data_IF_704480336150
#
_entry.id   IF_704480336150
#
_cell.length_a   1.000
_cell.length_b   1.000
_cell.length_c   1.000
_cell.angle_alpha   90.00
_cell.angle_beta   90.00
_cell.angle_gamma   90.00
#
_symmetry.space_group_name_H-M   'P 1'
#
loop_
_entity.id
_entity.type
_entity.pdbx_description
1 polymer ?
#
# COMPACT_ATOMS: atom_id res chain seq x y z
N UNK A 1 33.32 54.20 2.79
CA UNK A 1 33.32 52.88 2.31
C UNK A 1 32.91 51.36 3.04
N UNK A 2 33.97 51.32 4.42
CA UNK A 2 33.27 50.56 4.80
C UNK A 2 31.99 50.00 5.49
N UNK A 3 31.17 51.02 5.53
CA UNK A 3 30.11 50.72 6.03
C UNK A 3 28.71 49.95 5.06
N UNK A 4 29.20 50.05 3.53
CA UNK A 4 28.66 49.30 2.46
C UNK A 4 28.88 48.32 2.75
N UNK A 5 29.88 47.18 3.16
CA UNK A 5 30.36 45.91 3.06
C UNK A 5 29.81 45.14 3.62
N UNK A 6 29.11 45.68 4.91
CA UNK A 6 28.80 45.22 6.24
C UNK A 6 27.24 44.66 5.66
N UNK A 7 26.49 45.17 5.08
CA UNK A 7 25.02 45.60 4.41
C UNK A 7 24.72 44.49 3.47
N UNK A 8 25.55 43.98 2.73
CA UNK A 8 25.81 42.93 1.40
C UNK A 8 26.18 41.91 2.04
N UNK A 9 26.73 41.83 3.31
CA UNK A 9 27.22 40.37 4.00
C UNK A 9 25.78 39.87 4.76
N UNK A 10 25.36 40.83 5.33
CA UNK A 10 24.02 40.34 5.89
C UNK A 10 22.82 39.80 4.79
N UNK A 11 22.98 40.11 3.58
CA UNK A 11 21.70 40.13 3.11
C UNK A 11 21.89 38.52 2.56
N UNK A 12 23.16 38.27 2.07
CA UNK A 12 23.52 36.64 1.88
C UNK A 12 23.42 36.11 2.93
N UNK A 13 23.12 36.49 4.08
CA UNK A 13 23.07 35.41 5.28
C UNK A 13 21.04 35.28 5.44
N UNK A 14 20.54 36.56 5.08
CA UNK A 14 19.27 36.10 5.18
C UNK A 14 17.97 35.54 4.17
N UNK A 15 18.98 35.61 3.00
CA UNK A 15 18.57 34.55 1.96
C UNK A 15 18.73 32.83 1.94
N UNK A 16 19.65 32.94 2.39
CA UNK A 16 20.47 31.11 2.98
C UNK A 16 19.06 30.48 4.09
N UNK A 17 18.60 31.40 5.24
CA UNK A 17 17.89 30.92 5.76
C UNK A 17 16.24 30.84 5.43
N UNK A 18 16.06 31.62 4.24
CA UNK A 18 14.84 31.16 3.57
C UNK A 18 15.09 30.73 2.78
N UNK A 19 15.58 29.62 2.66
CA UNK A 19 15.43 28.36 1.95
C UNK A 19 14.14 27.08 2.60
N UNK A 20 13.12 27.66 1.70
CA UNK A 20 12.04 26.53 1.90
C UNK A 20 12.37 25.25 1.92
N UNK A 21 12.82 23.86 2.32
CA UNK A 21 12.86 23.27 2.23
C UNK A 21 11.80 22.66 0.89
N UNK A 22 12.48 22.13 0.16
CA UNK A 22 11.74 21.71 -0.75
C UNK A 22 10.83 20.62 -0.53
N UNK A 23 9.57 20.54 -1.14
CA UNK A 23 8.75 19.21 -0.17
C UNK A 23 9.49 17.69 -0.13
N UNK A 24 9.88 16.71 0.39
CA UNK A 24 10.79 15.32 0.11
C UNK A 24 9.43 15.35 -1.20
N UNK A 25 9.75 14.32 -2.00
CA UNK A 25 9.21 13.66 -3.33
C UNK A 25 8.51 12.66 -2.60
N UNK A 26 7.39 12.32 -2.81
CA UNK A 26 6.71 11.25 -1.66
C UNK A 26 5.53 10.44 -2.65
N UNK A 27 5.87 9.29 -2.47
CA UNK A 27 4.62 8.35 -2.87
C UNK A 27 3.14 7.67 -1.40
N UNK A 28 2.56 7.77 -2.13
CA UNK A 28 1.60 7.43 -0.97
C UNK A 28 1.00 5.99 -1.41
N UNK A 29 0.50 5.03 -0.72
CA UNK A 29 -0.32 3.84 -1.23
C UNK A 29 -1.52 3.65 -0.24
N UNK A 30 -2.26 3.80 -0.71
CA UNK A 30 -4.08 3.93 0.47
C UNK A 30 -4.13 1.93 -0.16
N UNK A 31 -4.71 1.15 0.54
CA UNK A 31 -5.76 0.02 0.37
C UNK A 31 -6.57 0.17 1.25
N UNK A 32 -7.75 0.36 0.57
CA UNK A 32 -8.75 0.67 1.69
C UNK A 32 -10.21 -0.32 2.20
N UNK A 33 -10.24 -1.40 0.65
CA UNK A 33 -11.15 -2.27 0.58
C UNK A 33 -10.32 -3.55 -0.52
N UNK A 34 -11.26 -4.34 -0.75
CA UNK A 34 -11.58 -5.46 -1.83
C UNK A 34 -11.04 -4.49 -2.93
N UNK A 35 -10.31 -4.55 -3.33
CA UNK A 35 -9.76 -4.00 -5.03
C UNK A 35 -9.19 -3.74 -5.03
N UNK A 36 -8.34 -2.68 -6.30
CA UNK A 36 -7.29 -1.85 -6.80
C UNK A 36 -6.61 -0.91 -5.48
N UNK A 37 -5.62 -0.48 -5.41
CA UNK A 37 -4.32 -0.01 -4.13
C UNK A 37 -4.90 1.56 -4.65
N UNK A 38 -5.22 2.49 -3.98
CA UNK A 38 -5.24 3.82 -4.75
C UNK A 38 -3.71 4.28 -4.40
N UNK A 39 -3.19 4.99 -5.26
CA UNK A 39 -1.90 5.94 -5.40
C UNK A 39 -1.97 7.04 -5.92
N UNK A 40 -1.11 8.20 -4.89
CA UNK A 40 -0.61 9.27 -5.39
C UNK A 40 0.83 9.55 -5.31
N UNK A 41 1.24 10.40 -6.61
CA UNK A 41 2.69 10.07 -6.27
C UNK A 41 3.00 11.72 -6.92
N UNK A 42 4.27 12.24 -6.02
CA UNK A 42 4.52 13.40 -5.88
C UNK A 42 5.31 13.78 -7.63
N UNK A 43 4.80 15.13 -8.44
CA UNK A 43 5.31 15.38 -9.42
C UNK A 43 6.65 15.69 -9.81
N UNK A 44 7.84 15.55 -8.70
CA UNK A 44 9.17 15.34 -8.43
C UNK A 44 9.70 13.23 -8.39
N UNK A 45 8.89 12.46 -9.03
CA UNK A 45 8.83 11.19 -9.10
C UNK A 45 8.77 11.26 -10.56
N UNK A 46 9.75 10.69 -11.46
CA UNK A 46 9.41 10.44 -13.04
C UNK A 46 8.71 9.17 -12.68
N UNK A 47 8.23 8.84 -12.50
CA UNK A 47 6.97 7.41 -12.74
C UNK A 47 7.14 6.96 -14.70
N UNK A 48 7.72 5.92 -15.01
CA UNK A 48 7.32 5.97 -16.23
C UNK A 48 6.62 4.47 -16.79
N UNK A 49 6.26 3.40 -14.98
CA UNK A 49 4.49 2.57 -14.94
C UNK A 49 4.16 2.58 -14.01
N UNK A 50 2.80 2.71 -14.14
CA UNK A 50 2.29 2.00 -13.15
C UNK A 50 1.15 0.77 -13.42
N UNK A 51 1.65 -0.48 -12.85
CA UNK A 51 0.58 -1.84 -12.77
C UNK A 51 -0.15 -2.22 -12.34
N UNK A 52 -1.24 -2.06 -11.77
CA UNK A 52 -2.59 -2.37 -10.93
C UNK A 52 -3.08 -3.82 -11.51
N UNK A 53 -2.63 -4.89 -10.71
CA UNK A 53 -4.45 -6.05 -9.78
C UNK A 53 -4.49 -6.08 -8.84
N UNK A 54 -5.71 -6.97 -8.76
CA UNK A 54 -6.82 -6.66 -7.47
C UNK A 54 -5.39 -7.31 -6.32
N UNK A 55 -5.53 -6.28 -5.11
CA UNK A 55 -5.01 -5.93 -4.29
C UNK A 55 -3.53 -5.67 -4.67
N UNK A 56 -2.74 -5.21 -5.40
CA UNK A 56 -1.38 -5.49 -6.29
C UNK A 56 -1.22 -3.80 -6.62
N UNK A 57 -0.25 -3.18 -6.64
CA UNK A 57 0.28 -2.15 -7.48
C UNK A 57 1.98 -2.35 -7.64
N UNK A 58 2.78 -2.23 -8.58
CA UNK A 58 3.99 -1.72 -9.20
C UNK A 58 4.25 -0.72 -9.64
N UNK A 59 5.12 0.03 -8.99
CA UNK A 59 5.45 1.57 -9.88
C UNK A 59 6.51 1.54 -9.76
N UNK A 60 6.92 1.83 -11.26
CA UNK A 60 8.58 1.81 -12.17
C UNK A 60 8.64 3.54 -12.75
N UNK A 61 9.89 3.48 -12.13
CA UNK A 61 9.94 5.39 -12.47
C UNK A 61 11.63 5.47 -12.19
N UNK A 62 11.51 6.76 -12.05
CA UNK A 62 13.15 7.17 -12.15
C UNK A 62 13.12 8.58 -11.03
N UNK A 63 13.93 8.71 -10.52
CA UNK A 63 14.47 9.32 -9.11
C UNK A 63 15.40 10.05 -9.23
N UNK A 64 15.31 11.57 -10.35
CA UNK A 64 16.13 12.35 -10.83
C UNK A 64 17.17 12.61 -9.56
N UNK A 65 18.59 13.33 -9.59
CA UNK A 65 19.41 13.65 -8.43
C UNK A 65 19.81 13.07 -7.81
N UNK A 66 19.37 11.97 -7.11
CA UNK A 66 19.85 11.25 -6.22
C UNK A 66 20.62 9.86 -6.31
N UNK A 67 21.33 9.67 -4.89
CA UNK A 67 21.97 8.29 -5.04
C UNK A 67 21.66 7.97 -4.28
N UNK A 68 20.85 6.79 -4.91
CA UNK A 68 20.16 5.45 -3.91
C UNK A 68 21.31 4.13 -4.02
N UNK A 69 21.48 3.85 -2.96
CA UNK A 69 22.14 2.42 -2.43
C UNK A 69 21.44 1.05 -3.52
N UNK A 70 21.98 0.47 -4.84
CA UNK A 70 21.14 -0.18 -5.14
C UNK A 70 21.11 -1.79 -4.35
N UNK A 71 19.59 -2.21 -4.60
CA UNK A 71 19.41 -3.18 -3.73
C UNK A 71 17.94 -3.35 -4.24
N UNK A 72 17.52 -4.46 -3.81
CA UNK A 72 16.13 -4.75 -2.62
C UNK A 72 16.14 -5.10 -1.26
N UNK A 73 14.89 -4.02 -1.33
CA UNK A 73 14.62 -3.82 0.46
C UNK A 73 12.92 -4.04 0.87
N UNK A 74 12.30 -4.72 1.66
CA UNK A 74 10.88 -4.90 1.76
C UNK A 74 10.65 -4.95 3.37
N UNK A 75 9.77 -4.31 3.71
CA UNK A 75 8.64 -4.13 5.06
C UNK A 75 7.39 -5.21 4.81
N UNK A 76 7.16 -6.26 6.12
CA UNK A 76 5.80 -6.66 5.96
C UNK A 76 5.31 -5.62 7.25
N UNK A 77 3.82 -5.43 6.29
CA UNK A 77 3.04 -4.71 7.19
C UNK A 77 2.12 -5.95 8.20
N UNK A 78 1.82 -5.57 9.70
CA UNK A 78 1.61 -6.93 10.38
C UNK A 78 0.04 -6.31 11.22
N UNK A 79 -1.01 -7.09 11.61
CA UNK A 79 -2.31 -6.85 12.33
C UNK A 79 -2.43 -6.77 13.71
N UNK A 80 -2.51 -5.96 14.03
CA UNK A 80 -2.53 -5.86 15.88
C UNK A 80 -3.37 -7.72 16.05
N UNK A 81 -3.17 -7.71 17.31
CA UNK A 81 -3.39 -9.02 17.72
C UNK A 81 -4.75 -9.08 18.61
N UNK A 82 -4.91 -8.15 18.66
CA UNK A 82 -6.50 -7.24 19.12
C UNK A 82 -7.76 -8.13 17.33
N UNK A 83 -7.39 -7.93 16.34
CA UNK A 83 -7.72 -8.57 15.09
C UNK A 83 -7.83 -10.33 15.37
N UNK A 84 -9.19 -10.68 15.29
CA UNK A 84 -9.19 -12.59 15.38
C UNK A 84 -9.65 -12.96 14.24
N UNK A 85 -9.65 -12.09 13.07
CA UNK A 85 -9.91 -12.69 11.81
C UNK A 85 -9.08 -12.35 10.77
N UNK A 86 -7.76 -11.10 10.98
CA UNK A 86 -6.85 -11.07 9.68
C UNK A 86 -5.94 -12.02 9.93
N UNK A 87 -4.96 -12.21 8.71
CA UNK A 87 -4.10 -12.66 9.15
C UNK A 87 -3.08 -12.69 10.00
N UNK A 88 -1.98 -12.61 11.03
CA UNK A 88 -1.19 -12.10 11.40
C UNK A 88 -0.13 -10.92 10.69
N UNK A 89 -0.15 -11.29 9.21
CA UNK A 89 0.92 -10.44 8.24
C UNK A 89 -0.44 -10.27 7.08
N UNK A 90 -0.58 -8.67 7.36
CA UNK A 90 -1.62 -8.31 6.08
C UNK A 90 -1.08 -8.04 4.74
N UNK A 91 -0.22 -6.87 5.05
CA UNK A 91 0.70 -6.48 3.86
C UNK A 91 1.90 -6.59 3.67
N UNK A 92 2.55 -6.35 2.30
CA UNK A 92 4.40 -6.33 1.84
C UNK A 92 4.52 -5.06 0.81
N UNK A 93 5.43 -4.27 1.56
CA UNK A 93 5.93 -3.03 -0.10
C UNK A 93 7.48 -3.98 0.03
N UNK A 94 7.52 -3.92 -1.60
CA UNK A 94 9.39 -4.13 -2.22
C UNK A 94 9.66 -2.88 -2.80
N UNK A 95 10.72 -2.14 -2.45
CA UNK A 95 10.98 -1.42 -3.01
C UNK A 95 12.75 -1.63 -3.35
N UNK A 96 12.76 -1.74 -5.05
CA UNK A 96 13.88 -2.58 -5.62
C UNK A 96 14.68 -1.17 -6.15
N UNK A 97 16.01 -0.76 -6.40
CA UNK A 97 16.69 0.31 -6.56
C UNK A 97 17.73 -0.47 -7.88
N UNK A 98 18.08 -0.04 -8.70
CA UNK A 98 18.16 -0.76 -9.98
C UNK A 98 19.93 -0.36 -10.09
N UNK A 99 20.28 -0.77 -10.37
CA UNK A 99 22.13 -1.14 -10.37
C UNK A 99 23.02 0.05 -10.91
N UNK A 100 21.51 0.34 -12.09
CA UNK A 100 21.81 1.33 -13.59
C UNK A 100 21.06 2.63 -12.73
N UNK A 101 21.83 3.70 -12.22
CA UNK A 101 21.08 4.43 -11.53
C UNK A 101 20.22 5.40 -13.22
N UNK A 102 19.17 5.72 -12.41
CA UNK A 102 18.58 5.99 -11.13
C UNK A 102 16.67 5.47 -11.57
N UNK A 103 16.88 4.19 -11.84
CA UNK A 103 15.21 3.33 -11.74
C UNK A 103 15.58 2.93 -10.09
N UNK A 104 13.98 2.61 -10.53
CA UNK A 104 13.14 2.01 -8.78
C UNK A 104 11.64 1.46 -9.31
N UNK A 105 11.90 0.30 -8.84
CA UNK A 105 10.35 -0.42 -8.50
C UNK A 105 9.74 -0.79 -7.22
N UNK A 106 8.76 -0.30 -7.21
CA UNK A 106 8.18 -0.37 -5.74
C UNK A 106 6.70 -1.19 -6.22
N UNK A 107 6.75 -2.75 -5.28
CA UNK A 107 5.10 -3.29 -5.12
C UNK A 107 4.90 -3.15 -3.79
N UNK A 108 3.75 -2.95 -4.22
CA UNK A 108 2.77 -2.77 -2.69
C UNK A 108 1.94 -3.62 -3.05
N UNK A 109 1.63 -5.11 -2.45
CA UNK A 109 0.82 -6.34 -2.20
C UNK A 109 0.26 -6.32 -0.71
N UNK A 110 -1.51 -6.47 -0.82
CA UNK A 110 -2.45 -6.79 0.28
C UNK A 110 -2.44 -8.54 -0.01
N UNK A 111 -3.07 -8.86 1.28
CA UNK A 111 -3.08 -10.17 1.82
C UNK A 111 -4.06 -10.56 0.65
N UNK A 112 -5.13 -9.86 -0.02
CA UNK A 112 -6.15 -10.78 -0.88
C UNK A 112 -5.76 -11.02 -1.87
N UNK A 113 -4.18 -10.53 -2.24
CA UNK A 113 -3.90 -10.99 -3.89
C UNK A 113 -3.45 -12.58 -4.18
N UNK A 114 -4.07 -12.75 -4.83
CA UNK A 114 -3.45 -14.48 -5.50
C UNK A 114 -2.59 -15.34 -5.14
N UNK A 115 -1.28 -14.61 -5.08
CA UNK A 115 -0.27 -15.43 -5.02
C UNK A 115 0.91 -14.66 -3.64
N UNK A 116 -0.24 -14.04 -2.61
CA UNK A 116 0.33 -13.76 -1.27
C UNK A 116 1.56 -13.98 -0.86
N UNK A 117 1.24 -15.39 -0.27
CA UNK A 117 1.91 -15.81 0.59
C UNK A 117 2.94 -16.52 0.07
N UNK A 118 2.81 -16.82 -1.28
CA UNK A 118 4.15 -17.48 -2.26
C UNK A 118 5.16 -16.09 -2.21
N UNK A 119 4.67 -15.06 -2.31
CA UNK A 119 5.61 -13.54 -2.65
C UNK A 119 5.73 -13.31 -1.46
N UNK A 120 5.06 -13.22 -0.50
CA UNK A 120 5.61 -12.95 0.90
C UNK A 120 7.22 -14.07 1.87
N UNK A 121 7.02 -15.43 0.87
CA UNK A 121 7.98 -16.40 0.42
C UNK A 121 9.32 -16.10 0.65
N UNK A 122 9.19 -15.32 -0.47
CA UNK A 122 10.34 -14.47 -1.45
C UNK A 122 11.13 -13.32 -0.67
N UNK A 123 10.86 -13.04 0.37
CA UNK A 123 11.16 -11.34 0.56
C UNK A 123 12.26 -11.78 1.40
N UNK A 124 13.29 -10.87 1.36
CA UNK A 124 14.98 -10.47 1.68
C UNK A 124 14.59 -11.05 3.00
N UNK A 125 15.76 -12.00 3.59
CA UNK A 125 15.66 -12.20 5.41
C UNK A 125 17.05 -11.22 5.85
N UNK A 126 16.86 -10.81 6.98
CA UNK A 126 15.30 -10.45 7.65
C UNK A 126 14.59 -9.60 7.30
N UNK A 127 13.19 -9.80 6.91
CA UNK A 127 12.38 -8.49 6.47
C UNK A 127 11.90 -8.03 7.71
N UNK A 128 12.00 -6.86 7.97
CA UNK A 128 11.09 -5.80 9.25
C UNK A 128 9.77 -5.89 8.72
N UNK A 129 9.06 -5.48 10.02
CA UNK A 129 7.87 -5.83 10.31
C UNK A 129 6.96 -4.91 10.45
N UNK A 130 6.31 -3.85 10.58
CA UNK A 130 5.82 -2.50 10.92
C UNK A 130 4.01 -3.06 11.54
N UNK A 131 4.03 -2.35 12.77
CA UNK A 131 2.04 -3.05 13.10
C UNK A 131 1.42 -1.90 12.36
N UNK A 132 0.48 -2.23 11.91
CA UNK A 132 -0.71 -1.26 11.01
C UNK A 132 -1.47 -0.74 12.20
N UNK A 133 -2.11 0.36 11.91
CA UNK A 133 -2.65 1.38 12.38
C UNK A 133 -3.53 2.58 11.73
N UNK A 134 -3.92 1.50 10.69
CA UNK A 134 -5.26 2.26 10.04
C UNK A 134 -4.95 4.08 9.35
N UNK A 135 -3.79 4.45 9.49
CA UNK A 135 -3.36 5.70 9.08
C UNK A 135 -2.38 5.65 7.98
N UNK A 136 -1.95 6.04 7.29
CA UNK A 136 -0.71 6.16 6.80
C UNK A 136 0.67 6.11 7.50
N UNK A 137 1.27 5.50 7.68
CA UNK A 137 2.86 5.30 8.25
C UNK A 137 3.85 5.67 7.06
N UNK A 138 4.79 6.05 7.22
CA UNK A 138 6.49 6.18 7.14
C UNK A 138 6.59 5.27 7.02
N UNK A 139 7.26 4.47 5.83
CA UNK A 139 8.14 3.29 5.46
C UNK A 139 9.39 3.64 5.07
N UNK A 140 9.20 4.54 4.65
CA UNK A 140 10.91 5.43 3.95
C UNK A 140 12.42 4.77 4.47
N UNK A 141 12.52 4.66 5.75
CA UNK A 141 13.44 4.02 6.80
C UNK A 141 13.85 2.70 6.19
N UNK A 142 12.35 1.82 6.62
CA UNK A 142 12.34 0.39 6.34
C UNK A 142 12.68 -0.26 5.07
N UNK A 143 12.27 0.42 4.20
CA UNK A 143 12.95 0.49 1.88
C UNK A 143 13.80 1.05 1.82
N UNK A 144 14.62 1.99 2.90
CA UNK A 144 16.15 2.57 2.10
C UNK A 144 15.80 3.20 1.29
N UNK A 145 14.52 4.31 1.01
CA UNK A 145 13.95 5.10 -0.03
C UNK A 145 15.01 6.41 -0.24
N UNK A 146 15.78 6.58 0.76
CA UNK A 146 16.74 7.74 1.12
C UNK A 146 16.09 9.07 1.42
N UNK A 147 15.60 9.93 0.11
CA UNK A 147 15.25 10.87 0.54
C UNK A 147 13.85 11.00 -0.70
N UNK A 148 13.17 10.50 -0.81
CA UNK A 148 11.56 10.34 -0.84
C UNK A 148 10.42 9.62 -0.06
N UNK A 149 10.03 10.14 -0.23
CA UNK A 149 8.95 9.48 1.03
C UNK A 149 7.79 8.32 0.58
N UNK A 150 7.89 7.08 1.21
CA UNK A 150 6.86 6.00 1.05
C UNK A 150 6.03 6.39 2.25
N UNK A 151 4.49 6.80 1.97
CA UNK A 151 3.55 6.30 2.62
C UNK A 151 2.71 5.19 2.22
N UNK A 152 2.01 4.03 3.79
CA UNK A 152 1.44 3.59 3.26
C UNK A 152 0.53 3.61 4.24
N UNK A 153 -0.89 2.85 3.66
CA UNK A 153 -2.38 2.67 4.74
C UNK A 153 -2.67 1.86 4.08
N UNK A 154 -2.60 0.33 5.01
CA UNK A 154 -3.26 -0.49 4.81
C UNK A 154 -4.55 -0.16 5.38
N UNK A 155 -5.37 -1.18 5.13
CA UNK A 155 -6.70 -0.92 5.94
C UNK A 155 -6.41 -1.04 7.53
N UNK A 156 -7.09 -0.23 8.31
CA UNK A 156 -7.55 -1.06 9.61
C UNK A 156 -8.88 -1.76 9.61
N UNK A 157 -8.99 -3.06 9.56
CA UNK A 157 -10.54 -3.46 9.68
C UNK A 157 -11.11 -3.09 10.76
N UNK A 158 -12.07 -2.38 9.68
CA UNK A 158 -13.47 -1.99 10.30
C UNK A 158 -13.51 -3.21 9.58
N UNK A 159 -14.08 -3.99 10.42
CA UNK A 159 -14.94 -5.36 10.51
C UNK A 159 -16.03 -5.47 9.62
N UNK A 160 -15.67 -5.54 8.26
CA UNK A 160 -16.70 -5.22 7.22
C UNK A 160 -17.76 -6.36 7.89
N UNK A 161 -19.10 -5.94 7.74
CA UNK A 161 -20.15 -7.09 8.08
C UNK A 161 -19.76 -8.06 7.50
N UNK A 162 -19.40 -9.17 7.72
CA UNK A 162 -18.99 -10.22 6.75
C UNK A 162 -21.03 -10.45 6.22
N UNK A 163 -21.46 -11.05 5.43
CA UNK A 163 -22.61 -11.05 5.11
C UNK A 163 -23.14 -11.96 5.61
N UNK A 164 -24.25 -11.72 6.66
CA UNK A 164 -24.64 -12.32 8.15
C UNK A 164 -24.79 -14.19 7.73
N UNK A 165 -24.00 -14.81 8.14
CA UNK A 165 -23.86 -16.40 7.42
C UNK A 165 -25.24 -16.72 7.24
N UNK A 166 -26.07 -16.19 8.28
CA UNK A 166 -27.59 -16.58 8.66
C UNK A 166 -28.55 -16.08 7.18
N UNK A 167 -28.32 -15.18 6.67
CA UNK A 167 -28.81 -14.53 5.62
C UNK A 167 -28.37 -15.62 4.14
N UNK A 168 -27.38 -15.97 4.23
CA UNK A 168 -27.10 -16.86 3.12
C UNK A 168 -27.75 -18.43 3.13
N UNK A 169 -27.45 -18.57 4.69
CA UNK A 169 -28.24 -19.92 4.62
C UNK A 169 -29.87 -19.73 5.00
N UNK A 170 -30.46 -18.97 5.20
CA UNK A 170 -32.00 -18.57 5.23
C UNK A 170 -32.21 -18.30 3.69
N UNK A 171 -31.44 -17.56 2.71
CA UNK A 171 -31.79 -17.22 1.80
C UNK A 171 -31.92 -18.67 0.57
N UNK A 172 -30.76 -19.48 1.02
CA UNK A 172 -30.26 -20.40 0.47
C UNK A 172 -31.49 -22.02 1.01
N UNK A 173 -31.84 -21.59 2.39
CA UNK A 173 -33.31 -22.73 2.83
C UNK A 173 -34.35 -22.49 2.41
N UNK A 174 -34.85 -20.75 1.72
CA UNK A 174 -35.52 -20.58 1.13
C UNK A 174 -36.07 -21.14 -0.16
N UNK A 175 -35.03 -21.05 -0.68
CA UNK A 175 -35.11 -21.79 -2.47
C UNK A 175 -35.31 -23.59 -2.39
N UNK A 176 -34.82 -23.69 -1.76
CA UNK A 176 -34.67 -25.12 -1.45
C UNK A 176 -36.69 -25.77 -1.21
N UNK A 177 -37.02 -24.86 0.19
CA UNK A 177 -38.55 -25.20 0.29
C UNK A 177 -39.25 -24.28 -0.92
N UNK A 178 -39.53 -23.34 -1.77
CA UNK A 178 -39.94 -23.30 -2.62
C UNK A 178 -39.64 -24.27 -3.69
N UNK A 179 -38.63 -25.13 -4.27
CA UNK A 179 -38.62 -26.01 -5.11
C UNK A 179 -39.71 -27.66 -4.38
N UNK A 180 -39.03 -27.80 -3.17
CA UNK A 180 -40.29 -28.92 -2.78
C UNK A 180 -41.36 -28.50 -2.58
N UNK A 181 -42.38 -27.41 -2.50
CA UNK A 181 -43.24 -27.13 -2.70
C UNK A 181 -43.88 -27.54 -4.13
N UNK A 182 -43.27 -26.94 -5.35
CA UNK A 182 -43.76 -26.96 -6.60
C UNK A 182 -43.94 -28.81 -6.71
N UNK A 183 -42.03 -29.40 -6.72
CA UNK A 183 -42.33 -30.92 -7.10
C UNK A 183 -43.52 -31.71 -6.46
N UNK A 184 -44.00 -31.28 -4.90
CA UNK A 184 -45.49 -31.34 -4.36
C UNK A 184 -46.40 -31.79 -5.22
N UNK A 185 -46.98 -30.57 -6.02
CA UNK A 185 -48.04 -29.91 -6.46
C UNK A 185 -47.93 -30.20 -8.12
N UNK A 186 -47.32 -30.84 -8.29
CA UNK A 186 -46.75 -31.11 -9.48
C UNK A 186 -47.56 -32.71 -9.95
N UNK A 187 -46.70 -33.37 -8.89
CA UNK A 187 -47.61 -34.67 -8.82
C UNK A 187 -49.11 -35.26 -8.25
N UNK A 188 -49.80 -34.12 -7.97
CA UNK A 188 -51.36 -34.12 -7.62
C UNK A 188 -52.28 -34.02 -8.99
N UNK A 189 -51.65 -33.12 -10.09
CA UNK A 189 -52.34 -32.83 -11.40
C UNK A 189 -52.58 -34.25 -11.91
N UNK A 190 -51.80 -35.43 -11.73
CA UNK A 190 -52.19 -36.24 -12.46
C UNK A 190 -52.83 -37.93 -11.96
N UNK A 191 -53.77 -37.25 -10.96
CA UNK A 191 -54.92 -38.04 -10.70
C UNK A 191 -56.15 -37.70 -11.14
#
# INVERSE_FOLDING_TARGET
MKKLVHAALCLNALTMLLAVASPAATITISDLTDGFPIITVSPDIGVTSTVFSDEQVIITGLIPNLILQPGTHSVILTEPASDPFGPPQSDFATLTIGAAAPTFTLLFESDGALNFLADLAKLPVPTPTLLENGNFQDVSALLGSGNFTILLQSDLVTPEPEPDVRFLFTSGLLLIGVALVRINKSSRSHR
#
